data_IF_816641590091
#
_entry.id   IF_816641590091
#
_cell.length_a   1.000
_cell.length_b   1.000
_cell.length_c   1.000
_cell.angle_alpha   90.00
_cell.angle_beta   90.00
_cell.angle_gamma   90.00
#
_symmetry.space_group_name_H-M   'P 1'
#
loop_
_entity.id
_entity.type
_entity.pdbx_description
1 polymer ?
#
# COMPACT_ATOMS: atom_id res chain seq x y z
N UNK A 1 18.52 -13.86 11.50
CA UNK A 1 17.06 -14.89 11.95
C UNK A 1 17.74 -16.53 11.73
N UNK A 2 18.12 -16.86 10.92
CA UNK A 2 18.67 -18.18 10.95
C UNK A 2 19.97 -18.29 11.87
N UNK A 3 20.80 -17.39 11.82
CA UNK A 3 22.03 -17.65 13.16
C UNK A 3 21.22 -17.87 14.62
N UNK A 4 20.71 -16.92 14.54
CA UNK A 4 19.61 -16.92 15.88
C UNK A 4 19.00 -18.34 15.93
N UNK A 5 18.07 -18.61 15.32
CA UNK A 5 17.45 -20.45 15.17
C UNK A 5 18.35 -21.10 15.90
N UNK A 6 19.52 -21.40 14.79
CA UNK A 6 20.86 -22.15 15.31
C UNK A 6 21.00 -22.02 17.03
N UNK A 7 21.38 -20.41 17.12
CA UNK A 7 22.05 -20.55 18.63
C UNK A 7 20.55 -20.54 19.71
N UNK A 8 19.23 -20.57 19.78
CA UNK A 8 18.82 -21.40 20.49
C UNK A 8 18.07 -22.76 20.04
N UNK A 9 18.79 -23.73 19.51
CA UNK A 9 19.22 -25.08 19.33
C UNK A 9 17.68 -25.55 18.39
N UNK A 10 17.35 -24.64 17.43
CA UNK A 10 16.41 -25.41 16.56
C UNK A 10 17.51 -26.56 15.74
N UNK A 11 16.59 -27.74 15.66
CA UNK A 11 17.39 -28.78 14.89
C UNK A 11 17.58 -28.33 13.27
N UNK A 12 18.77 -28.42 12.91
CA UNK A 12 18.76 -28.59 11.32
C UNK A 12 18.31 -29.09 10.21
N UNK A 13 17.82 -28.44 9.66
CA UNK A 13 17.00 -28.77 8.33
C UNK A 13 15.67 -28.07 9.03
N UNK A 14 15.03 -27.97 9.98
CA UNK A 14 13.64 -27.13 10.38
C UNK A 14 13.71 -25.76 9.76
N UNK A 15 14.64 -25.03 9.84
CA UNK A 15 13.88 -24.06 9.26
C UNK A 15 15.59 -23.58 8.03
N UNK A 16 14.99 -23.44 6.84
CA UNK A 16 15.78 -23.02 5.82
C UNK A 16 15.63 -21.76 5.14
N UNK A 17 16.70 -20.97 4.53
CA UNK A 17 16.36 -19.59 4.15
C UNK A 17 16.98 -19.77 2.66
N UNK A 18 16.53 -19.54 1.64
CA UNK A 18 17.07 -19.32 0.57
C UNK A 18 16.33 -17.75 -0.09
N UNK A 19 17.72 -17.35 -0.42
CA UNK A 19 17.55 -15.90 -1.00
C UNK A 19 17.65 -16.35 -2.35
N UNK A 20 16.67 -15.31 -3.33
CA UNK A 20 16.73 -15.82 -4.88
C UNK A 20 15.54 -14.85 -5.50
N UNK A 21 15.43 -15.27 -6.40
CA UNK A 21 14.30 -14.22 -7.23
C UNK A 21 12.80 -14.61 -7.74
N UNK A 22 12.47 -14.99 -9.09
CA UNK A 22 11.52 -15.22 -9.11
C UNK A 22 11.26 -17.24 -9.70
N UNK A 23 12.91 -17.41 -9.91
CA UNK A 23 13.10 -18.82 -10.12
C UNK A 23 13.20 -19.03 -8.84
N UNK A 24 13.45 -19.14 -7.59
CA UNK A 24 13.04 -19.60 -6.47
C UNK A 24 11.73 -19.54 -6.05
N UNK A 25 11.30 -18.56 -6.13
CA UNK A 25 9.92 -18.90 -6.15
C UNK A 25 9.32 -19.96 -6.41
N UNK A 26 9.46 -20.07 -8.23
CA UNK A 26 8.60 -20.92 -9.01
C UNK A 26 9.02 -22.40 -8.87
N UNK A 27 10.28 -23.22 -8.32
CA UNK A 27 10.78 -24.01 -8.13
C UNK A 27 10.55 -24.39 -6.53
N UNK A 28 9.88 -24.06 -5.67
CA UNK A 28 9.57 -24.20 -4.64
C UNK A 28 7.78 -24.31 -4.64
N UNK A 29 7.26 -23.52 -5.55
CA UNK A 29 5.57 -23.55 -6.00
C UNK A 29 5.55 -24.55 -6.53
N UNK A 30 6.42 -25.37 -7.11
CA UNK A 30 5.81 -26.32 -8.39
C UNK A 30 6.99 -27.86 -7.10
N UNK A 31 7.86 -27.72 -6.43
CA UNK A 31 8.17 -28.98 -5.89
C UNK A 31 7.23 -29.79 -5.48
N UNK A 32 7.61 -31.19 -6.17
CA UNK A 32 6.53 -32.37 -5.39
C UNK A 32 6.59 -32.86 -3.59
N UNK A 33 7.68 -32.30 -3.38
CA UNK A 33 8.16 -32.78 -1.98
C UNK A 33 7.34 -31.78 -0.66
N UNK A 34 7.12 -30.83 -1.32
CA UNK A 34 7.02 -29.07 -0.54
C UNK A 34 5.42 -29.42 -0.23
N UNK A 35 4.63 -29.54 0.99
CA UNK A 35 2.86 -30.12 1.02
C UNK A 35 2.31 -28.60 1.10
N UNK A 36 3.16 -27.99 1.88
CA UNK A 36 2.33 -26.07 1.70
C UNK A 36 2.85 -25.29 1.52
N UNK A 37 2.34 -24.07 0.65
CA UNK A 37 2.87 -22.56 0.33
C UNK A 37 1.95 -21.64 1.23
N UNK A 38 2.59 -20.96 1.57
CA UNK A 38 2.31 -19.69 2.27
C UNK A 38 2.90 -17.91 1.62
N UNK A 39 2.43 -17.54 1.02
CA UNK A 39 2.85 -16.22 -0.36
C UNK A 39 1.90 -15.04 0.38
N UNK A 40 3.10 -14.42 0.11
CA UNK A 40 2.46 -12.54 0.42
C UNK A 40 3.02 -11.46 -0.59
N UNK A 41 2.65 -11.12 -1.61
CA UNK A 41 3.12 -10.12 -2.11
C UNK A 41 1.54 -9.98 -3.40
N UNK A 42 1.74 -9.28 -4.32
CA UNK A 42 0.94 -9.13 -5.26
C UNK A 42 0.06 -10.11 -6.03
N UNK A 43 -1.39 -10.03 -6.82
CA UNK A 43 -2.29 -10.43 -6.99
C UNK A 43 -1.65 -11.61 -8.36
N UNK A 44 -0.95 -10.92 -9.43
CA UNK A 44 -0.22 -11.81 -10.00
C UNK A 44 0.68 -12.87 -10.16
N UNK A 45 1.77 -12.60 -8.45
CA UNK A 45 2.18 -13.59 -8.57
C UNK A 45 1.71 -14.61 -7.76
N UNK A 46 0.45 -14.28 -6.70
CA UNK A 46 -0.49 -15.07 -6.26
C UNK A 46 -1.09 -16.24 -6.76
N UNK A 47 -1.63 -15.71 -7.96
CA UNK A 47 -1.73 -16.40 -9.03
C UNK A 47 -1.21 -17.27 -9.89
N UNK A 48 0.28 -17.28 -10.24
CA UNK A 48 1.19 -17.74 -10.71
C UNK A 48 1.12 -19.22 -9.43
N UNK A 49 1.46 -18.89 -8.29
CA UNK A 49 2.17 -19.64 -7.15
C UNK A 49 0.59 -20.73 -7.39
N UNK A 50 -0.81 -20.01 -7.49
CA UNK A 50 -1.66 -21.18 -7.33
C UNK A 50 -2.08 -22.16 -8.22
N UNK A 51 -1.57 -21.80 -9.48
CA UNK A 51 -1.57 -22.69 -11.08
C UNK A 51 -0.28 -23.66 -10.77
N UNK A 52 1.12 -22.82 -10.15
CA UNK A 52 1.89 -23.85 -10.20
C UNK A 52 1.72 -25.09 -8.59
N UNK A 53 0.71 -24.86 -7.88
CA UNK A 53 0.78 -26.10 -6.91
C UNK A 53 -0.36 -26.53 -7.35
N UNK A 54 -1.12 -26.26 -8.03
CA UNK A 54 -2.21 -27.26 -9.18
C UNK A 54 -1.59 -27.94 -9.80
N UNK A 55 -1.04 -27.46 -10.40
CA UNK A 55 -0.40 -28.63 -11.46
C UNK A 55 0.95 -29.40 -11.13
N UNK A 56 1.62 -29.31 -9.64
CA UNK A 56 2.07 -30.34 -9.40
C UNK A 56 1.73 -31.26 -8.39
N UNK A 57 1.53 -31.33 -6.66
CA UNK A 57 1.09 -31.66 -5.97
C UNK A 57 -0.48 -31.27 -5.11
N UNK A 58 -0.93 -30.99 -5.90
CA UNK A 58 -2.01 -29.80 -5.08
C UNK A 58 -1.68 -29.89 -3.90
N UNK A 59 -0.71 -29.34 -3.59
CA UNK A 59 -0.41 -28.44 -2.06
C UNK A 59 -1.16 -27.69 -1.41
N UNK A 60 -1.72 -27.45 -0.53
CA UNK A 60 -2.16 -26.28 0.24
C UNK A 60 -1.99 -24.88 0.10
N UNK A 61 -2.51 -24.13 -0.65
CA UNK A 61 -2.04 -22.61 -0.87
C UNK A 61 -2.83 -21.43 0.26
N UNK A 62 -1.69 -20.72 0.46
CA UNK A 62 -2.50 -19.55 1.28
C UNK A 62 -1.90 -18.42 1.03
N UNK A 63 -2.91 -17.64 0.36
CA UNK A 63 -2.70 -16.13 -0.24
C UNK A 63 -2.85 -14.74 0.05
N UNK A 64 -1.61 -14.22 0.73
CA UNK A 64 -2.03 -12.51 1.21
C UNK A 64 -1.39 -11.55 0.68
N UNK A 65 -2.92 -10.93 -0.48
CA UNK A 65 -2.52 -10.38 -1.83
C UNK A 65 -2.93 -8.77 -1.40
N UNK A 66 -2.01 -8.27 -1.98
CA UNK A 66 -2.56 -6.66 -2.61
C UNK A 66 -3.89 -6.21 -2.53
N UNK A 67 -4.01 -5.11 -2.41
CA UNK A 67 -6.02 -4.82 -1.68
C UNK A 67 -5.98 -3.02 -2.07
N UNK A 68 -6.84 -2.43 -2.19
CA UNK A 68 -7.37 -1.42 -2.21
C UNK A 68 -8.34 -0.57 -1.47
N UNK A 69 -7.92 -0.69 -0.25
CA UNK A 69 -8.83 -0.54 0.78
C UNK A 69 -9.85 0.64 1.35
N UNK A 70 -11.04 0.63 1.50
CA UNK A 70 -11.75 1.41 1.01
C UNK A 70 -12.24 2.04 3.27
N UNK A 71 -11.79 3.66 3.42
CA UNK A 71 -12.10 4.23 4.69
C UNK A 71 -13.66 4.81 4.50
N UNK A 72 -13.97 4.65 5.05
CA UNK A 72 -15.54 5.07 4.96
C UNK A 72 -16.24 6.18 5.95
N UNK A 73 -16.22 7.77 6.21
CA UNK A 73 -16.38 8.64 7.10
C UNK A 73 -17.86 9.05 6.91
N UNK A 74 -18.59 8.59 8.38
CA UNK A 74 -19.95 9.09 8.35
C UNK A 74 -20.21 10.49 8.74
N UNK A 75 -21.11 11.54 9.02
CA UNK A 75 -21.06 12.35 9.50
C UNK A 75 -21.16 12.43 11.25
N UNK A 76 -21.81 11.16 11.69
CA UNK A 76 -21.42 11.03 12.80
C UNK A 76 -20.75 10.86 13.60
N UNK A 77 -19.44 10.18 12.59
CA UNK A 77 -17.94 10.40 13.17
C UNK A 77 -17.35 11.44 14.21
N UNK A 78 -16.37 10.82 14.78
CA UNK A 78 -15.29 12.15 15.21
C UNK A 78 -14.82 12.49 14.29
N UNK A 79 -14.51 13.52 13.72
CA UNK A 79 -13.40 14.02 12.81
C UNK A 79 -12.27 13.71 13.46
N UNK A 80 -12.01 13.75 14.24
CA UNK A 80 -10.77 14.04 14.76
C UNK A 80 -9.99 12.09 15.11
N UNK A 81 -10.91 11.60 15.54
CA UNK A 81 -10.46 10.43 15.29
C UNK A 81 -10.55 9.71 14.15
N UNK A 82 -10.92 10.16 13.40
CA UNK A 82 -11.33 9.48 12.08
C UNK A 82 -10.10 10.21 11.03
N UNK A 83 -9.06 11.02 11.11
CA UNK A 83 -8.35 11.54 10.28
C UNK A 83 -6.87 10.26 11.08
N UNK A 84 -7.49 9.93 12.07
CA UNK A 84 -5.93 9.15 12.24
C UNK A 84 -6.03 7.39 11.34
N UNK A 85 -6.76 7.11 10.98
CA UNK A 85 -6.94 5.45 9.97
C UNK A 85 -6.69 6.37 8.27
N UNK A 86 -7.24 7.83 7.83
CA UNK A 86 -7.21 8.58 7.00
C UNK A 86 -5.99 8.84 6.92
N UNK A 87 -5.05 8.93 7.67
CA UNK A 87 -3.42 9.25 7.32
C UNK A 87 -2.48 7.72 7.73
N UNK A 88 -3.29 6.95 7.31
CA UNK A 88 -2.59 5.45 7.36
C UNK A 88 -1.44 4.98 6.45
N UNK A 89 -2.44 6.01 5.20
CA UNK A 89 -1.42 5.68 3.78
C UNK A 89 -0.34 6.15 3.41
N UNK A 90 0.26 6.96 5.15
CA UNK A 90 1.87 7.95 5.06
C UNK A 90 2.55 6.71 5.51
N UNK A 91 1.75 5.72 6.35
CA UNK A 91 2.96 4.81 6.95
C UNK A 91 3.82 3.61 6.13
N UNK A 92 4.72 3.86 6.26
CA UNK A 92 5.23 2.72 5.41
C UNK A 92 5.69 3.62 4.13
N UNK A 93 5.37 4.55 4.17
CA UNK A 93 4.88 5.57 2.41
C UNK A 93 4.24 4.67 1.22
N UNK A 94 3.05 3.93 2.24
CA UNK A 94 2.10 3.42 1.47
C UNK A 94 2.38 1.94 0.97
N UNK A 95 3.12 1.74 1.53
CA UNK A 95 3.86 0.23 1.01
C UNK A 95 2.91 -0.75 2.30
N UNK A 96 1.83 -0.60 1.89
CA UNK A 96 1.21 -1.79 3.03
C UNK A 96 -0.52 -2.20 1.97
N UNK A 97 -0.77 -3.82 2.20
CA UNK A 97 -1.48 -3.75 1.21
C UNK A 97 -2.64 -4.07 2.02
N UNK A 98 -3.02 -3.66 3.19
CA UNK A 98 -4.56 -3.17 3.93
C UNK A 98 -4.39 -1.57 4.47
N UNK A 99 -3.59 -0.40 3.90
CA UNK A 99 -3.93 0.85 3.94
C UNK A 99 -4.49 1.26 3.41
N UNK A 100 -5.88 2.28 4.06
CA UNK A 100 -6.50 2.64 3.49
C UNK A 100 -6.33 3.75 2.03
N UNK A 101 -6.40 3.12 0.96
CA UNK A 101 -5.99 4.62 -0.01
C UNK A 101 -6.88 4.78 -1.09
N UNK A 102 -8.29 4.68 -0.73
CA UNK A 102 -9.82 5.20 -0.60
C UNK A 102 -10.32 5.73 0.60
N UNK A 103 -10.98 7.05 0.51
CA UNK A 103 -11.01 7.68 1.42
C UNK A 103 -12.24 7.96 1.20
N UNK A 104 -13.85 7.90 1.30
CA UNK A 104 -15.16 8.46 1.02
C UNK A 104 -15.55 9.18 2.43
N UNK A 105 -15.72 10.71 1.89
CA UNK A 105 -16.20 11.14 3.35
C UNK A 105 -17.73 11.71 2.99
N UNK A 106 -18.52 11.73 3.92
CA UNK A 106 -19.76 12.08 3.09
C UNK A 106 -19.85 14.06 3.32
N UNK A 107 -20.93 13.97 2.44
CA UNK A 107 -21.03 15.78 1.63
C UNK A 107 -20.81 16.60 2.48
N UNK A 108 -21.47 16.43 3.73
CA UNK A 108 -21.66 17.58 4.80
C UNK A 108 -20.92 17.91 5.85
N UNK A 109 -20.09 16.88 5.13
CA UNK A 109 -18.54 16.63 6.56
C UNK A 109 -17.05 17.29 5.41
N UNK A 110 -17.45 16.75 4.19
CA UNK A 110 -16.37 16.72 3.39
C UNK A 110 -15.48 17.74 2.72
N UNK A 111 -15.69 19.07 3.14
CA UNK A 111 -14.69 20.23 3.24
C UNK A 111 -13.71 20.48 4.31
N UNK A 112 -14.35 20.10 5.75
CA UNK A 112 -13.44 20.43 6.89
C UNK A 112 -12.61 18.96 6.86
N UNK A 113 -13.20 18.13 6.46
CA UNK A 113 -12.62 16.94 6.99
C UNK A 113 -11.37 16.71 5.96
N UNK A 114 -11.32 17.27 4.67
CA UNK A 114 -10.23 17.28 3.43
C UNK A 114 -9.23 18.53 3.65
N UNK A 115 -9.64 19.41 4.04
CA UNK A 115 -9.29 20.52 4.60
C UNK A 115 -8.26 20.36 5.69
N UNK A 116 -8.35 19.52 7.14
CA UNK A 116 -7.66 19.14 7.91
C UNK A 116 -6.20 17.96 7.31
N UNK A 117 -7.20 16.68 6.90
CA UNK A 117 -5.86 15.76 6.50
C UNK A 117 -5.26 16.23 5.30
N UNK A 118 -5.69 17.42 4.26
CA UNK A 118 -4.68 17.91 3.63
C UNK A 118 -3.18 18.51 4.59
N UNK A 119 -3.68 19.35 5.57
CA UNK A 119 -2.44 20.01 6.53
C UNK A 119 -1.73 18.88 6.99
N UNK A 120 -2.24 18.06 7.75
CA UNK A 120 -1.57 16.51 8.13
C UNK A 120 -0.89 16.32 6.76
N UNK A 121 -1.11 16.17 5.97
CA UNK A 121 -0.19 15.54 4.93
C UNK A 121 1.05 16.36 4.34
N UNK A 122 0.82 17.78 4.32
CA UNK A 122 1.24 18.38 3.89
C UNK A 122 2.70 18.89 5.04
N UNK A 123 2.45 19.07 6.33
CA UNK A 123 2.83 18.60 7.43
C UNK A 123 4.00 17.20 7.38
N UNK A 124 3.45 16.10 6.93
CA UNK A 124 4.21 15.07 6.98
C UNK A 124 4.79 15.25 5.56
N UNK A 125 4.91 15.65 4.68
CA UNK A 125 5.56 15.67 3.43
C UNK A 125 6.95 16.62 3.28
N UNK A 126 6.34 17.76 4.33
CA UNK A 126 8.19 18.55 4.67
C UNK A 126 9.02 18.05 5.59
N UNK A 127 8.30 16.98 6.31
CA UNK A 127 9.64 16.05 7.35
C UNK A 127 9.96 14.52 6.55
N UNK A 128 9.97 14.72 5.37
CA UNK A 128 10.66 13.69 4.21
C UNK A 128 12.03 13.66 4.47
N UNK A 129 12.77 12.86 4.54
CA UNK A 129 14.37 13.10 3.95
C UNK A 129 15.13 13.50 5.31
N UNK A 130 14.21 14.33 6.12
CA UNK A 130 15.62 14.37 6.82
C UNK A 130 16.40 13.67 8.10
N UNK A 131 16.40 13.99 8.99
CA UNK A 131 17.65 12.97 10.11
C UNK A 131 17.02 12.10 10.36
N UNK A 132 17.01 11.11 9.82
CA UNK A 132 16.46 9.32 10.98
C UNK A 132 16.34 9.14 12.18
N UNK A 133 17.70 9.68 12.45
CA UNK A 133 17.80 10.03 14.25
C UNK A 133 16.37 10.84 15.02
N UNK A 134 15.79 11.86 14.55
CA UNK A 134 14.91 12.66 15.12
C UNK A 134 13.69 11.83 14.58
N UNK A 135 13.05 11.89 15.99
CA UNK A 135 11.25 11.63 15.84
C UNK A 135 10.80 12.14 15.27
N UNK A 136 10.57 13.25 14.87
CA UNK A 136 9.87 14.13 13.69
C UNK A 136 10.14 13.56 12.07
N UNK A 137 11.24 13.47 12.10
CA UNK A 137 11.42 13.02 10.35
C UNK A 137 10.79 11.71 9.83
N UNK A 138 10.23 11.59 8.63
CA UNK A 138 9.23 10.83 8.33
C UNK A 138 10.89 10.02 6.97
N UNK A 139 11.54 8.81 7.28
CA UNK A 139 12.46 8.67 6.64
C UNK A 139 11.88 7.44 5.85
N UNK A 140 11.18 7.23 5.65
CA UNK A 140 10.07 5.97 4.63
C UNK A 140 11.05 6.74 3.74
N UNK A 141 11.50 5.74 2.45
CA UNK A 141 11.28 5.70 1.24
C UNK A 141 10.67 4.22 0.42
N UNK A 142 10.77 4.64 -0.58
CA UNK A 142 10.11 3.31 -1.43
C UNK A 142 11.14 2.33 -1.89
N UNK A 143 10.67 1.08 -1.53
CA UNK A 143 11.60 -0.07 -1.08
C UNK A 143 12.79 0.01 -2.58
N UNK A 144 12.54 0.60 -3.60
CA UNK A 144 13.14 0.29 -5.21
C UNK A 144 12.62 1.55 -5.59
N UNK A 145 13.95 1.60 -6.95
CA UNK A 145 13.55 2.60 -8.02
C UNK A 145 12.66 2.77 -8.96
N UNK A 146 12.03 1.24 -9.42
CA UNK A 146 11.17 1.07 -10.19
C UNK A 146 9.66 1.21 -9.56
N UNK A 147 9.88 1.12 -8.23
CA UNK A 147 8.47 1.08 -7.54
C UNK A 147 7.85 2.97 -7.36
N UNK A 148 9.44 3.53 -7.35
CA UNK A 148 9.08 4.92 -7.56
C UNK A 148 8.44 5.53 -8.69
N UNK A 149 8.85 4.60 -9.89
CA UNK A 149 8.32 4.66 -11.25
C UNK A 149 7.62 4.75 -11.34
N UNK A 150 6.84 3.51 -10.98
CA UNK A 150 5.75 2.83 -10.85
C UNK A 150 4.19 3.94 -10.32
N UNK A 151 4.70 4.58 -8.77
CA UNK A 151 3.81 5.72 -8.17
C UNK A 151 3.75 6.72 -8.87
N UNK A 152 5.08 6.86 -9.50
CA UNK A 152 4.92 8.64 -10.21
C UNK A 152 4.36 7.81 -11.53
N UNK A 153 4.33 6.84 -12.43
CA UNK A 153 3.26 6.92 -12.87
C UNK A 153 1.80 6.66 -12.96
N UNK A 154 1.47 6.50 -12.14
CA UNK A 154 0.24 6.39 -11.24
C UNK A 154 -0.04 8.01 -11.49
N UNK A 155 0.51 9.16 -10.12
CA UNK A 155 0.58 9.68 -10.43
C UNK A 155 0.25 10.67 -11.44
N UNK A 156 1.13 10.51 -12.41
CA UNK A 156 1.05 11.29 -14.21
C UNK A 156 -0.29 10.83 -15.16
N UNK A 157 -1.13 9.45 -14.66
CA UNK A 157 -1.89 9.71 -14.80
C UNK A 157 -3.14 9.92 -14.56
N UNK A 158 -3.03 9.88 -12.76
CA UNK A 158 -4.49 10.43 -12.24
C UNK A 158 -4.72 11.85 -12.31
N UNK A 159 -3.38 12.57 -12.51
CA UNK A 159 -4.13 14.28 -12.78
C UNK A 159 -5.10 14.91 -14.31
N UNK A 160 -4.92 13.52 -14.94
CA UNK A 160 -5.71 13.78 -16.23
C UNK A 160 -7.32 13.24 -15.67
N UNK A 161 -7.42 12.30 -14.58
CA UNK A 161 -8.64 12.21 -14.21
C UNK A 161 -9.10 12.12 -13.12
N UNK A 162 -8.07 13.20 -11.89
CA UNK A 162 -8.93 13.57 -10.69
C UNK A 162 -8.02 14.66 -10.29
N UNK A 163 -8.25 15.55 -9.36
CA UNK A 163 -8.20 16.45 -9.02
C UNK A 163 -6.68 16.53 -7.92
N UNK A 164 -5.76 17.03 -8.52
CA UNK A 164 -4.65 16.65 -7.52
C UNK A 164 -4.90 18.06 -6.34
N UNK A 165 -5.22 17.47 -4.65
CA UNK A 165 -5.33 18.52 -4.12
C UNK A 165 -3.60 18.89 -3.10
N UNK A 166 -3.08 17.99 -3.11
CA UNK A 166 -1.52 18.69 -2.58
C UNK A 166 -0.59 16.97 -3.25
N UNK A 167 0.39 17.42 -2.95
CA UNK A 167 1.95 16.54 -3.20
C UNK A 167 2.07 15.80 -4.81
N UNK A 168 2.47 14.46 -5.01
CA UNK A 168 3.17 14.03 -5.69
C UNK A 168 4.27 14.18 -6.85
N UNK A 169 4.97 14.73 -5.86
CA UNK A 169 6.05 15.45 -6.66
C UNK A 169 7.43 14.12 -5.97
N UNK A 170 8.80 13.76 -6.88
CA UNK A 170 9.42 13.73 -6.32
C UNK A 170 10.75 14.38 -5.45
N UNK A 171 10.87 14.13 -4.35
CA UNK A 171 11.93 14.72 -3.30
C UNK A 171 13.02 13.95 -3.68
N UNK A 172 13.93 15.46 -4.13
CA UNK A 172 15.29 15.51 -4.04
C UNK A 172 16.25 14.73 -5.29
N UNK A 173 16.98 14.76 -5.21
CA UNK A 173 18.01 13.99 -6.26
C UNK A 173 18.31 12.00 -6.15
N UNK A 174 18.47 12.09 -4.81
CA UNK A 174 18.80 10.91 -4.36
C UNK A 174 17.66 10.06 -3.65
N UNK A 175 17.86 8.98 -3.64
CA UNK A 175 16.52 8.16 -2.54
C UNK A 175 15.33 7.84 -3.65
N UNK A 176 14.80 7.02 -3.22
CA UNK A 176 13.30 7.19 -3.71
C UNK A 176 12.40 7.74 -2.89
N UNK A 177 11.97 8.89 -3.15
CA UNK A 177 11.30 9.87 -2.01
C UNK A 177 10.59 9.91 -3.13
N UNK A 178 9.05 10.50 -2.53
CA UNK A 178 7.80 10.92 -3.37
C UNK A 178 6.76 11.24 -2.12
N UNK A 179 6.46 12.62 -2.42
CA UNK A 179 5.85 13.66 -1.66
C UNK A 179 4.05 12.87 -1.49
N UNK A 180 3.71 12.61 -0.78
CA UNK A 180 2.25 11.73 -0.04
C UNK A 180 1.67 12.88 -0.94
N UNK A 181 0.48 12.32 -1.58
CA UNK A 181 -0.83 12.98 -2.68
C UNK A 181 -1.99 12.27 -1.87
N UNK A 182 -2.78 13.47 -2.62
CA UNK A 182 -4.06 13.26 -2.31
C UNK A 182 -4.86 14.07 -3.56
N UNK A 183 -5.18 12.96 -4.06
CA UNK A 183 -6.57 13.12 -5.15
C UNK A 183 -7.80 12.97 -4.88
N UNK A 184 -8.80 14.43 -4.96
CA UNK A 184 -10.23 14.39 -5.30
C UNK A 184 -11.13 14.47 -6.26
N UNK A 185 -11.93 14.02 -6.62
CA UNK A 185 -13.36 14.15 -7.35
C UNK A 185 -12.49 13.57 -8.21
N UNK A 186 -12.04 11.88 -8.32
CA UNK A 186 -11.56 11.13 -9.38
C UNK A 186 -12.74 10.92 -10.51
N UNK A 187 -12.63 10.66 -11.88
CA UNK A 187 -13.54 9.98 -12.36
C UNK A 187 -14.13 8.80 -12.55
N UNK A 188 -14.90 8.19 -12.16
CA UNK A 188 -15.75 7.50 -12.05
C UNK A 188 -15.32 5.65 -12.61
N UNK A 189 -14.34 6.31 -13.68
CA UNK A 189 -13.38 5.19 -14.08
C UNK A 189 -11.84 5.31 -14.19
N UNK A 190 -11.33 6.14 -13.14
CA UNK A 190 -10.09 6.61 -12.86
C UNK A 190 -9.65 4.81 -12.40
N UNK A 191 -8.46 4.92 -12.79
CA UNK A 191 -7.30 3.47 -12.28
C UNK A 191 -7.08 3.35 -11.12
N UNK A 192 -6.89 4.58 -10.44
CA UNK A 192 -6.82 4.77 -8.39
C UNK A 192 -8.08 4.15 -7.78
N UNK A 193 -9.05 4.14 -8.74
CA UNK A 193 -9.94 3.54 -8.06
C UNK A 193 -10.11 2.00 -7.53
N UNK A 194 -9.67 1.02 -8.69
CA UNK A 194 -9.29 0.10 -8.85
C UNK A 194 -7.90 -1.04 -8.64
N UNK A 195 -6.95 0.03 -8.99
CA UNK A 195 -5.85 -1.16 -8.59
C UNK A 195 -4.73 -0.18 -7.65
N UNK A 196 -3.99 -0.94 -7.52
CA UNK A 196 -3.17 -0.74 -5.79
C UNK A 196 -1.60 -0.37 -6.68
N UNK A 197 -1.80 1.19 -6.11
CA UNK A 197 -0.20 1.93 -6.81
C UNK A 197 0.16 1.04 -5.61
N UNK A 198 0.10 1.07 -4.30
CA UNK A 198 1.18 1.14 -3.27
C UNK A 198 2.53 1.67 -3.35
N UNK A 199 2.34 3.22 -2.98
CA UNK A 199 3.16 4.44 -2.84
C UNK A 199 1.77 5.22 -2.01
N UNK A 200 2.55 6.28 -1.44
CA UNK A 200 1.73 6.96 -0.25
C UNK A 200 1.10 8.31 -1.28
N UNK A 201 -0.20 7.50 -2.07
CA UNK A 201 -1.28 8.11 -3.10
C UNK A 201 -2.38 7.69 -2.29
N UNK A 202 -3.77 9.04 -1.65
CA UNK A 202 -4.37 8.66 -1.20
C UNK A 202 -5.39 9.07 -1.87
N UNK A 203 -7.40 8.41 -2.54
CA UNK A 203 -8.12 8.90 -3.33
C UNK A 203 -9.15 9.00 -2.51
N UNK A 204 -9.76 10.30 -2.60
CA UNK A 204 -11.04 11.14 -1.77
C UNK A 204 -12.48 11.09 -2.29
N UNK A 205 -13.48 10.65 -2.46
CA UNK A 205 -14.64 11.21 -3.29
C UNK A 205 -15.68 11.18 -1.56
N UNK A 206 -16.22 12.20 -2.53
CA UNK A 206 -17.63 12.51 -2.10
C UNK A 206 -18.69 11.93 -1.89
N UNK A 207 -19.46 11.18 -0.72
CA UNK A 207 -21.09 10.62 -1.24
C UNK A 207 -22.15 11.40 -0.49
N UNK A 208 -23.47 11.13 -1.38
CA UNK A 208 -24.26 11.57 -0.74
C UNK A 208 -25.29 10.71 0.21
N UNK A 209 -26.42 11.33 0.42
CA UNK A 209 -27.10 11.17 1.78
C UNK A 209 -27.90 9.92 1.52
N UNK A 210 -28.51 9.66 0.14
CA UNK A 210 -28.86 8.42 -0.19
C UNK A 210 -28.42 7.51 -0.87
N UNK A 211 -26.50 7.37 -1.14
CA UNK A 211 -26.45 6.59 -1.89
C UNK A 211 -26.43 5.26 -0.70
N UNK A 212 -26.25 3.86 -1.32
CA UNK A 212 -25.40 3.21 -0.76
C UNK A 212 -23.91 2.78 -1.14
N UNK A 213 -22.89 3.25 -0.06
CA UNK A 213 -21.21 3.36 0.07
C UNK A 213 -20.69 1.99 -0.72
N UNK A 214 -21.77 0.95 -0.47
CA UNK A 214 -21.26 -0.10 -0.74
C UNK A 214 -21.06 -1.04 -1.74
N UNK A 215 -21.36 -0.29 -2.67
CA UNK A 215 -21.28 -0.59 -4.62
C UNK A 215 -20.36 0.20 -5.42
#
# INVERSE_FOLDING_TARGET
>A
MVSLATQVGIPPGTLNCLIGGPDVGEALSSHMDIRKIRFTASIKAGKLIQVAAANSNLKSVTLELGGESPLIVFPNADLERALQPATMFLLMNGQGCALPTRLYVHETIADEFTAKLKNIVEEHGRNIGGDPTLPSTSSSLLYHRHQKEVVLSYIQTEIKEATLLTGGKPIGAKGCYVEPAIFVDPHPDAKVLREEIFGPVLVSLGFPLRTRSLS
#
